data_IF_626064119984
#
_entry.id   IF_626064119984
#
_cell.length_a   1.000
_cell.length_b   1.000
_cell.length_c   1.000
_cell.angle_alpha   90.00
_cell.angle_beta   90.00
_cell.angle_gamma   90.00
#
_symmetry.space_group_name_H-M   'P 1'
#
loop_
_entity.id
_entity.type
_entity.pdbx_description
1 polymer ?
#
# COMPACT_ATOMS: atom_id res chain seq x y z
N UNK A 1 25.52 -16.95 -4.56
CA UNK A 1 25.84 -15.06 -3.80
C UNK A 1 24.80 -14.37 -5.00
N UNK A 2 23.57 -14.37 -5.51
CA UNK A 2 22.82 -13.34 -6.15
C UNK A 2 21.80 -13.77 -5.54
N UNK A 3 21.36 -12.37 -4.79
CA UNK A 3 19.66 -12.49 -4.96
C UNK A 3 19.38 -11.45 -3.10
N UNK A 4 20.75 -11.47 -2.45
CA UNK A 4 20.54 -11.22 -0.82
C UNK A 4 19.61 -9.80 -0.97
N UNK A 5 18.41 -9.62 -0.54
CA UNK A 5 18.77 -7.91 -0.30
C UNK A 5 19.51 -6.90 -0.05
N UNK A 6 19.49 -5.18 -0.34
CA UNK A 6 20.39 -4.75 0.02
C UNK A 6 20.70 -4.36 1.62
N UNK A 7 21.39 -4.20 2.44
CA UNK A 7 21.14 -3.46 3.56
C UNK A 7 20.79 -1.83 3.56
N UNK A 8 19.14 -1.53 3.79
CA UNK A 8 18.23 -0.40 3.85
C UNK A 8 18.86 0.09 4.89
N UNK A 9 19.39 -0.22 6.07
CA UNK A 9 19.84 0.80 6.69
C UNK A 9 21.28 1.51 6.64
N UNK A 10 21.86 1.24 5.16
CA UNK A 10 23.23 1.65 5.16
C UNK A 10 22.96 2.99 3.92
N UNK A 11 21.68 2.83 3.12
CA UNK A 11 21.32 3.57 1.92
C UNK A 11 21.00 5.18 2.29
N UNK A 12 21.00 5.70 3.89
CA UNK A 12 20.42 7.06 4.33
C UNK A 12 18.72 7.21 3.88
N UNK A 13 18.51 7.93 4.87
CA UNK A 13 17.34 8.36 4.94
C UNK A 13 16.47 9.09 4.19
N UNK A 14 17.08 9.63 2.66
CA UNK A 14 16.81 10.51 1.89
C UNK A 14 16.00 9.85 0.50
N UNK A 15 16.53 8.22 0.50
CA UNK A 15 16.10 7.73 -0.50
C UNK A 15 14.87 6.46 -0.09
N UNK A 16 14.35 5.95 -1.47
CA UNK A 16 13.28 5.07 -1.44
C UNK A 16 13.48 3.86 -1.87
N UNK A 17 13.44 2.91 -1.10
CA UNK A 17 13.88 1.23 -2.06
C UNK A 17 12.64 0.52 -2.56
N UNK A 18 12.82 0.22 -3.92
CA UNK A 18 11.91 0.07 -5.04
C UNK A 18 12.13 -1.89 -4.49
N UNK A 19 10.89 -2.55 -3.87
CA UNK A 19 11.11 -3.52 -2.89
C UNK A 19 10.59 -4.24 -4.33
N UNK A 20 11.64 -4.56 -5.19
CA UNK A 20 10.61 -6.22 -6.49
C UNK A 20 10.92 -7.20 -5.67
N UNK A 21 11.15 -7.58 -4.51
CA UNK A 21 11.57 -8.91 -4.17
C UNK A 21 9.98 -9.68 -4.00
N UNK A 22 9.23 -8.90 -3.55
CA UNK A 22 7.90 -9.26 -3.50
C UNK A 22 7.26 -9.97 -4.67
N UNK A 23 7.53 -9.49 -5.88
CA UNK A 23 7.76 -10.80 -6.78
C UNK A 23 8.11 -12.16 -7.03
N UNK A 24 8.90 -12.49 -6.13
CA UNK A 24 9.29 -14.16 -6.28
C UNK A 24 8.35 -14.69 -5.89
N UNK A 25 7.96 -16.46 -6.09
CA UNK A 25 7.64 -17.03 -5.81
C UNK A 25 7.87 -17.60 -4.57
N UNK A 26 6.22 -17.61 -4.01
CA UNK A 26 5.89 -17.96 -2.70
C UNK A 26 6.24 -16.18 -1.40
N UNK A 27 6.42 -15.45 -1.95
CA UNK A 27 6.42 -14.24 -1.38
C UNK A 27 4.62 -13.64 -1.56
N UNK A 28 4.16 -13.35 -0.32
CA UNK A 28 2.90 -12.60 -0.20
C UNK A 28 2.87 -10.61 -0.27
N UNK A 29 1.69 -10.64 -0.98
CA UNK A 29 1.04 -8.85 -0.59
C UNK A 29 -0.06 -9.02 0.13
N UNK A 30 -0.10 -7.69 1.25
CA UNK A 30 -1.91 -7.12 1.50
C UNK A 30 -2.33 -7.04 0.48
N UNK A 31 -3.56 -7.79 0.35
CA UNK A 31 -4.83 -8.15 -0.51
C UNK A 31 -5.55 -6.56 -0.27
N UNK A 32 -5.88 -5.95 -1.71
CA UNK A 32 -6.63 -4.66 -1.93
C UNK A 32 -7.69 -4.71 -0.92
N UNK A 33 -8.67 -3.83 -0.16
CA UNK A 33 -9.63 -3.75 1.04
C UNK A 33 -8.84 -4.02 1.81
N UNK A 34 -8.34 -4.71 2.38
CA UNK A 34 -7.98 -5.60 3.41
C UNK A 34 -7.47 -4.48 4.80
N UNK A 35 -7.39 -4.88 5.51
CA UNK A 35 -7.05 -4.24 6.94
C UNK A 35 -5.93 -4.35 7.50
N UNK A 36 -4.58 -3.54 8.23
CA UNK A 36 -3.89 -3.82 8.49
C UNK A 36 -3.95 -3.91 10.24
N UNK A 37 -3.05 -4.82 10.54
CA UNK A 37 -2.40 -4.98 12.47
C UNK A 37 -2.17 -3.51 13.08
N UNK A 38 -2.43 -2.37 12.89
CA UNK A 38 -1.77 -1.12 13.10
C UNK A 38 -3.14 -0.05 14.22
N UNK A 39 -2.78 0.80 15.08
CA UNK A 39 -3.57 1.21 15.48
C UNK A 39 -4.41 2.27 14.28
N UNK A 40 -5.78 2.52 14.71
CA UNK A 40 -6.62 2.78 13.39
C UNK A 40 -7.10 1.72 12.76
N UNK A 41 -6.84 0.49 13.08
CA UNK A 41 -6.99 -0.11 11.62
C UNK A 41 -7.14 0.02 10.33
N UNK A 42 -5.87 0.63 9.51
CA UNK A 42 -5.67 1.33 8.07
C UNK A 42 -6.39 0.10 7.16
N UNK A 43 -7.26 0.90 6.28
CA UNK A 43 -7.35 -0.15 4.85
C UNK A 43 -6.23 -0.19 3.55
N UNK A 44 -6.07 -1.17 3.06
CA UNK A 44 -4.82 -0.90 1.64
C UNK A 44 -5.95 -0.64 0.91
N UNK A 45 -6.22 0.50 1.16
CA UNK A 45 -7.23 1.60 -0.26
C UNK A 45 -6.57 1.80 -1.66
N UNK A 46 -7.40 1.11 -2.47
CA UNK A 46 -7.18 1.65 -3.56
C UNK A 46 -7.63 3.30 -4.33
N UNK A 47 -6.56 3.50 -4.97
CA UNK A 47 -6.50 5.08 -5.35
C UNK A 47 -6.70 5.45 -6.73
N UNK A 48 -7.24 6.41 -7.28
CA UNK A 48 -7.44 6.74 -8.80
C UNK A 48 -5.93 7.97 -8.57
N UNK A 49 -5.36 7.75 -9.79
CA UNK A 49 -4.19 8.63 -9.98
C UNK A 49 -3.87 10.15 -9.08
N UNK A 50 -5.77 10.45 -10.11
CA UNK A 50 -6.04 11.91 -9.47
C UNK A 50 -5.87 12.23 -7.90
N UNK A 51 -5.98 11.21 -7.27
CA UNK A 51 -5.83 11.51 -5.45
C UNK A 51 -4.74 10.97 -4.98
N UNK A 52 -3.30 11.27 -6.02
CA UNK A 52 -2.06 10.82 -5.07
C UNK A 52 -1.69 12.33 -4.92
N UNK A 53 -1.85 12.99 -3.97
CA UNK A 53 -2.04 14.32 -3.22
C UNK A 53 -0.59 14.55 -2.13
N UNK A 54 0.21 15.41 -2.45
CA UNK A 54 1.13 15.39 -1.29
C UNK A 54 0.31 15.52 0.50
N UNK A 55 0.77 14.78 1.21
CA UNK A 55 0.12 15.00 2.45
C UNK A 55 -0.79 14.01 2.98
N UNK A 56 -0.74 12.85 1.85
CA UNK A 56 -1.66 11.66 1.89
C UNK A 56 -0.66 10.77 2.57
N UNK A 57 -1.51 10.33 3.65
CA UNK A 57 -0.94 9.26 4.39
C UNK A 57 -2.05 7.79 4.35
N UNK A 58 -0.69 6.98 4.57
CA UNK A 58 -2.02 5.46 4.65
C UNK A 58 -3.14 5.48 5.60
N UNK A 59 -3.01 6.23 6.80
CA UNK A 59 -3.71 5.93 7.64
C UNK A 59 -5.03 6.91 7.94
N UNK A 60 -4.92 7.72 6.61
CA UNK A 60 -5.91 8.86 6.49
C UNK A 60 -7.24 7.40 5.70
N UNK A 61 -7.48 6.41 5.49
CA UNK A 61 -8.15 5.19 4.70
C UNK A 61 -8.11 3.81 6.28
N UNK A 62 -9.66 3.70 7.10
CA UNK A 62 -9.18 3.11 8.17
C UNK A 62 -10.65 2.63 8.27
N UNK A 63 -10.80 1.73 8.95
CA UNK A 63 -12.25 0.79 9.29
C UNK A 63 -13.49 1.64 9.25
N UNK A 64 -13.39 2.84 10.00
CA UNK A 64 -14.39 3.79 10.63
C UNK A 64 -14.75 4.59 8.85
N UNK A 65 -13.98 4.98 8.12
CA UNK A 65 -14.38 5.54 6.80
C UNK A 65 -14.38 4.55 5.49
N UNK A 66 -13.51 3.74 5.32
CA UNK A 66 -13.28 2.66 4.30
C UNK A 66 -14.88 2.54 3.76
N UNK A 67 -15.79 1.94 3.85
CA UNK A 67 -16.85 1.31 3.68
C UNK A 67 -17.76 2.65 2.96
N UNK A 68 -17.71 3.40 3.82
CA UNK A 68 -18.67 4.85 3.03
C UNK A 68 -18.03 5.32 2.28
N UNK A 69 -16.68 4.87 2.01
CA UNK A 69 -16.35 5.54 0.48
C UNK A 69 -15.86 4.83 -0.34
N UNK A 70 -16.33 3.48 -0.12
CA UNK A 70 -16.42 2.29 -1.13
C UNK A 70 -17.58 2.71 -1.62
N UNK A 71 -18.55 2.89 -1.24
CA UNK A 71 -19.89 3.15 -1.68
C UNK A 71 -20.33 4.08 -2.38
N UNK A 72 -19.36 5.40 -2.23
CA UNK A 72 -19.24 6.76 -2.76
C UNK A 72 -18.84 6.71 -3.85
N UNK A 73 -17.39 6.24 -4.02
CA UNK A 73 -17.01 5.68 -5.31
C UNK A 73 -16.72 4.09 -6.07
N UNK A 74 -17.28 4.57 -7.28
CA UNK A 74 -16.97 3.21 -8.30
C UNK A 74 -15.80 2.98 -8.45
N UNK A 75 -14.86 2.20 -7.36
CA UNK A 75 -13.34 2.69 -7.80
C UNK A 75 -13.51 0.60 -8.39
N UNK A 76 -13.81 0.73 -9.36
CA UNK A 76 -13.97 -0.52 -10.31
C UNK A 76 -12.31 -1.23 -10.97
N UNK A 77 -11.92 -2.02 -10.37
CA UNK A 77 -11.27 -3.10 -10.90
C UNK A 77 -11.13 -3.43 -12.13
N UNK A 78 -12.22 -3.37 -12.51
CA UNK A 78 -12.43 -4.10 -14.26
C UNK A 78 -11.60 -3.84 -15.62
N UNK A 79 -10.61 -2.81 -14.66
CA UNK A 79 -9.99 -3.01 -16.76
C UNK A 79 -7.89 -3.36 -16.23
N UNK A 80 -8.23 -3.89 -15.03
CA UNK A 80 -6.77 -4.46 -14.88
C UNK A 80 -6.87 -5.96 -15.20
#
# INVERSE_FOLDING_TARGET
>A
MENDPPDLRKRGKKRIYLDYMQNRRGQTITAPYSLRPRPSAPVSMPLRWQEMKSGLKPSDFNIHNALERIKKQEISFREF
#
